data_IF_119528960266
#
_entry.id   IF_119528960266
#
_cell.length_a   1.000
_cell.length_b   1.000
_cell.length_c   1.000
_cell.angle_alpha   90.00
_cell.angle_beta   90.00
_cell.angle_gamma   90.00
#
_symmetry.space_group_name_H-M   'P 1'
#
loop_
_entity.id
_entity.type
_entity.pdbx_description
1 polymer ?
#
# COMPACT_ATOMS: atom_id res chain seq x y z
N UNK A 1 1.44 -21.59 -11.12
CA UNK A 1 -0.19 -21.53 -11.10
C UNK A 1 -0.31 -21.82 -12.57
N UNK A 2 0.33 -22.29 -14.00
CA UNK A 2 -0.41 -22.36 -14.84
C UNK A 2 -0.19 -24.20 -15.57
N UNK A 3 0.22 -24.93 -13.97
CA UNK A 3 0.49 -26.33 -14.08
C UNK A 3 -0.81 -27.56 -14.12
N UNK A 4 -1.32 -26.19 -13.41
CA UNK A 4 -2.45 -27.70 -12.63
C UNK A 4 -4.25 -27.59 -13.62
N UNK A 5 -4.86 -26.28 -14.26
CA UNK A 5 -5.75 -26.33 -14.96
C UNK A 5 -6.88 -26.40 -14.11
N UNK A 6 -6.69 -26.48 -12.69
CA UNK A 6 -7.90 -26.60 -11.83
C UNK A 6 -8.46 -25.94 -11.37
N UNK A 7 -8.22 -24.68 -11.25
CA UNK A 7 -8.47 -23.27 -10.79
C UNK A 7 -9.23 -22.96 -12.53
N UNK A 8 -8.91 -23.05 -13.31
CA UNK A 8 -9.53 -22.27 -14.87
C UNK A 8 -10.84 -22.55 -14.70
N UNK A 9 -11.51 -23.46 -14.13
CA UNK A 9 -13.35 -23.26 -14.21
C UNK A 9 -13.95 -22.48 -13.34
N UNK A 10 -13.20 -22.40 -12.05
CA UNK A 10 -13.36 -21.83 -11.34
C UNK A 10 -13.36 -20.35 -11.64
N UNK A 11 -12.49 -19.90 -11.74
CA UNK A 11 -12.07 -18.32 -12.41
C UNK A 11 -12.96 -18.50 -13.81
N UNK A 12 -12.90 -18.65 -14.41
CA UNK A 12 -14.08 -18.66 -15.42
C UNK A 12 -15.65 -18.55 -14.86
N UNK A 13 -16.06 -19.43 -14.28
CA UNK A 13 -17.75 -19.13 -13.54
C UNK A 13 -17.72 -18.47 -13.02
N UNK A 14 -17.07 -17.76 -12.08
CA UNK A 14 -16.71 -16.34 -11.17
C UNK A 14 -16.52 -15.33 -11.78
N UNK A 15 -15.83 -15.44 -12.86
CA UNK A 15 -15.60 -13.90 -13.68
C UNK A 15 -16.66 -12.95 -13.44
N UNK A 16 -18.05 -13.24 -13.47
CA UNK A 16 -18.82 -12.23 -13.12
C UNK A 16 -18.72 -11.62 -11.89
N UNK A 17 -18.14 -11.92 -11.20
CA UNK A 17 -17.82 -11.64 -9.95
C UNK A 17 -16.68 -10.57 -9.24
N UNK A 18 -16.11 -10.49 -10.77
CA UNK A 18 -14.66 -9.15 -10.53
C UNK A 18 -13.44 -9.67 -9.74
N UNK A 19 -13.56 -11.19 -9.84
CA UNK A 19 -12.51 -11.75 -9.25
C UNK A 19 -11.13 -11.66 -9.38
N UNK A 20 -10.96 -11.38 -11.12
CA UNK A 20 -9.45 -10.87 -11.95
C UNK A 20 -8.91 -9.58 -11.29
N UNK A 21 -10.06 -8.46 -11.40
CA UNK A 21 -9.84 -7.59 -11.10
C UNK A 21 -9.44 -7.32 -9.40
N UNK A 22 -10.34 -8.27 -8.43
CA UNK A 22 -10.04 -8.07 -6.90
C UNK A 22 -8.82 -8.63 -6.35
N UNK A 23 -8.05 -10.12 -7.63
CA UNK A 23 -7.03 -10.13 -7.38
C UNK A 23 -6.01 -9.16 -7.49
N UNK A 24 -5.62 -8.60 -8.87
CA UNK A 24 -4.70 -7.20 -9.07
C UNK A 24 -5.22 -6.13 -7.86
N UNK A 25 -6.24 -5.40 -7.33
CA UNK A 25 -6.48 -5.20 -6.26
C UNK A 25 -6.14 -5.10 -4.90
N UNK A 26 -6.00 -6.60 -4.64
CA UNK A 26 -5.32 -6.84 -3.85
C UNK A 26 -3.81 -7.40 -3.62
N UNK A 27 -2.81 -7.21 -4.38
CA UNK A 27 -1.61 -6.88 -5.08
C UNK A 27 -1.44 -5.78 -4.25
N UNK A 28 -1.75 -4.54 -5.06
CA UNK A 28 -1.41 -3.40 -4.99
C UNK A 28 -2.08 -3.10 -3.72
N UNK A 29 -3.17 -3.44 -2.73
CA UNK A 29 -3.20 -2.82 -1.29
C UNK A 29 -2.12 -3.72 -0.89
N UNK A 30 -1.72 -4.63 -0.59
CA UNK A 30 -0.39 -5.28 0.15
C UNK A 30 0.66 -4.70 -0.12
N UNK A 31 1.10 -3.67 -1.09
CA UNK A 31 2.34 -3.16 -1.72
C UNK A 31 2.04 -1.82 -1.09
N UNK A 32 0.79 -1.14 -1.10
CA UNK A 32 0.72 0.12 -0.22
C UNK A 32 0.52 -0.60 1.39
N UNK A 33 0.13 -1.17 1.43
CA UNK A 33 0.12 -1.72 3.66
C UNK A 33 1.63 -1.70 3.35
N UNK A 34 2.24 -2.61 2.96
CA UNK A 34 3.93 -2.61 3.48
C UNK A 34 4.88 -1.52 3.39
N UNK A 35 4.31 -0.54 2.57
CA UNK A 35 5.15 1.00 2.69
C UNK A 35 4.78 1.39 3.51
N UNK A 36 3.48 1.82 3.72
CA UNK A 36 2.80 2.85 4.81
C UNK A 36 3.40 2.18 5.81
N UNK A 37 3.36 1.05 6.10
CA UNK A 37 3.67 0.49 7.52
C UNK A 37 5.39 0.27 7.87
N UNK A 38 6.24 0.55 7.06
CA UNK A 38 7.77 0.60 6.92
C UNK A 38 7.64 2.52 7.21
N UNK A 39 7.35 3.12 6.91
CA UNK A 39 7.42 4.53 6.80
C UNK A 39 7.00 4.80 8.63
N UNK A 40 5.01 4.61 8.98
CA UNK A 40 5.22 4.49 10.56
C UNK A 40 5.90 3.69 11.29
N UNK A 41 6.39 2.75 11.43
CA UNK A 41 7.25 2.12 12.28
C UNK A 41 8.76 2.89 12.08
N UNK A 42 8.98 4.07 10.98
CA UNK A 42 10.44 4.59 10.80
C UNK A 42 10.14 6.10 11.45
N UNK A 43 8.90 6.58 11.28
CA UNK A 43 8.67 7.80 11.63
C UNK A 43 8.01 7.42 13.54
N UNK A 44 7.42 6.40 13.86
CA UNK A 44 7.49 6.04 15.52
C UNK A 44 9.12 6.42 16.16
N UNK A 45 9.78 5.80 15.50
CA UNK A 45 11.53 5.82 16.09
C UNK A 45 11.90 6.81 15.80
N UNK A 46 11.72 8.17 14.75
CA UNK A 46 12.59 9.01 14.81
C UNK A 46 12.02 9.96 15.80
N UNK A 47 11.08 9.93 16.15
CA UNK A 47 9.87 10.81 17.35
C UNK A 47 10.58 10.55 18.71
N UNK A 48 10.28 8.91 19.01
CA UNK A 48 10.90 8.54 20.25
C UNK A 48 12.21 8.98 20.42
N UNK A 49 13.29 8.71 19.37
CA UNK A 49 14.46 9.27 19.69
C UNK A 49 14.82 10.48 19.55
N UNK A 50 14.62 11.39 18.15
CA UNK A 50 14.89 12.76 18.30
C UNK A 50 13.89 13.86 19.22
N UNK A 51 12.79 13.57 19.37
CA UNK A 51 11.72 13.89 19.87
C UNK A 51 11.53 14.16 21.37
N UNK A 52 12.18 13.48 21.83
CA UNK A 52 11.47 12.92 23.85
C UNK A 52 12.01 14.61 24.33
N UNK A 53 12.09 15.34 24.15
CA UNK A 53 11.78 16.73 24.65
C UNK A 53 10.82 17.77 24.22
N UNK A 54 10.86 17.77 22.77
CA UNK A 54 10.15 19.01 22.14
C UNK A 54 8.78 18.87 22.01
N UNK A 55 8.00 17.69 21.35
CA UNK A 55 6.88 16.75 20.93
C UNK A 55 5.99 16.56 21.94
N UNK A 56 5.79 16.89 22.90
CA UNK A 56 4.74 16.50 24.03
C UNK A 56 3.52 15.95 23.26
N UNK A 57 2.85 16.57 22.55
CA UNK A 57 1.39 16.02 21.82
C UNK A 57 1.09 14.96 21.12
N UNK A 58 2.14 14.69 19.88
CA UNK A 58 2.16 13.81 19.19
C UNK A 58 2.43 12.56 20.35
N UNK A 59 3.84 12.30 21.15
CA UNK A 59 4.58 11.38 21.71
C UNK A 59 3.06 11.08 23.10
N UNK A 60 2.20 11.73 23.83
CA UNK A 60 1.46 11.49 24.06
C UNK A 60 0.32 10.64 23.41
N UNK A 61 -0.07 11.30 21.78
CA UNK A 61 -1.38 10.52 20.89
C UNK A 61 -0.87 9.19 20.86
N UNK A 62 0.54 8.52 20.50
CA UNK A 62 1.12 7.15 20.17
C UNK A 62 1.50 6.30 21.26
N UNK A 63 1.79 6.97 22.69
CA UNK A 63 2.26 6.03 23.56
C UNK A 63 1.15 5.40 24.46
N UNK A 64 0.09 6.03 24.82
CA UNK A 64 -0.48 5.77 25.75
C UNK A 64 -2.41 5.38 25.99
N UNK A 65 -2.81 5.65 24.71
CA UNK A 65 -4.47 5.31 24.90
C UNK A 65 -4.49 4.86 23.50
N UNK A 66 -3.90 5.37 22.16
CA UNK A 66 -4.66 5.26 21.07
C UNK A 66 -4.08 4.38 20.37
N UNK A 67 -3.17 3.44 20.57
CA UNK A 67 -2.16 2.55 19.72
C UNK A 67 -3.19 1.54 18.55
N UNK A 68 -4.23 1.63 18.97
CA UNK A 68 -5.52 1.01 17.86
C UNK A 68 -5.81 1.56 16.67
N UNK A 69 -5.65 3.46 16.97
CA UNK A 69 -5.76 3.68 16.23
C UNK A 69 -4.69 4.34 14.66
N UNK A 70 -3.98 3.67 15.27
CA UNK A 70 -2.38 3.79 14.09
C UNK A 70 -3.06 2.87 13.52
N UNK A 71 -3.03 1.26 13.83
CA UNK A 71 -3.49 0.11 13.22
C UNK A 71 -4.41 0.25 12.39
N UNK A 72 -5.79 1.19 12.84
CA UNK A 72 -6.98 1.29 12.21
C UNK A 72 -6.64 2.28 11.16
N UNK A 73 -5.78 3.01 11.03
CA UNK A 73 -5.25 4.17 9.92
C UNK A 73 -4.52 3.02 9.11
N UNK A 74 -3.34 2.57 9.55
CA UNK A 74 -2.56 1.46 8.55
C UNK A 74 -3.27 0.52 7.90
N UNK A 75 -4.76 0.37 8.30
CA UNK A 75 -5.38 -0.81 7.65
C UNK A 75 -6.55 -0.09 6.70
N UNK A 76 -6.72 0.92 6.92
CA UNK A 76 -8.27 1.61 6.30
C UNK A 76 -7.32 2.33 5.02
N UNK A 77 -6.23 3.50 5.74
CA UNK A 77 -5.99 3.92 4.28
C UNK A 77 -5.66 3.01 3.23
N UNK A 78 -4.64 2.15 2.99
CA UNK A 78 -4.11 1.44 2.11
C UNK A 78 -5.73 0.99 1.29
N UNK A 79 -6.54 0.57 2.07
CA UNK A 79 -8.24 0.04 1.11
C UNK A 79 -8.95 1.65 0.76
N UNK A 80 -8.83 2.88 1.38
CA UNK A 80 -9.39 4.20 1.28
C UNK A 80 -8.77 4.53 -0.52
N UNK A 81 -7.63 4.25 -0.19
CA UNK A 81 -6.67 4.78 -0.78
C UNK A 81 -6.24 4.00 -2.96
N UNK A 82 -6.64 2.83 -2.36
CA UNK A 82 -6.82 1.95 -3.44
C UNK A 82 -8.04 1.63 -4.13
N UNK A 83 -9.17 1.36 -3.35
CA UNK A 83 -10.76 1.65 -3.71
C UNK A 83 -10.91 2.75 -4.48
N UNK A 84 -10.92 3.48 -5.35
CA UNK A 84 -11.05 4.64 -6.03
C UNK A 84 -10.85 4.05 -7.06
N UNK A 85 -9.43 3.97 -7.34
CA UNK A 85 -8.56 3.66 -8.39
C UNK A 85 -8.70 2.25 -9.27
N UNK A 86 -9.04 1.16 -8.30
CA UNK A 86 -9.71 -0.32 -8.97
C UNK A 86 -10.87 -0.48 -8.79
N UNK A 87 -11.87 -0.35 -8.20
CA UNK A 87 -13.19 -0.52 -8.01
C UNK A 87 -13.82 -0.49 -9.50
N UNK A 88 -13.77 0.34 -10.20
CA UNK A 88 -14.26 1.60 -11.63
C UNK A 88 -13.83 0.28 -13.10
N UNK A 89 -12.95 -0.56 -12.52
CA UNK A 89 -12.81 -1.39 -14.11
C UNK A 89 -12.56 -2.69 -13.89
N UNK A 90 -13.64 -3.32 -14.94
CA UNK A 90 -13.94 -4.49 -14.62
C UNK A 90 -12.77 -5.70 -15.96
N UNK A 91 -11.90 -6.40 -15.33
CA UNK A 91 -11.06 -7.61 -16.22
C UNK A 91 -11.70 -8.30 -16.20
N UNK A 92 -12.04 -8.84 -17.05
CA UNK A 92 -12.57 -9.98 -17.90
C UNK A 92 -11.22 -11.64 -18.39
N UNK A 93 -11.81 -12.27 -18.79
CA UNK A 93 -10.90 -12.83 -19.66
C UNK A 93 -11.86 -12.93 -20.87
N UNK A 94 -11.16 -13.48 -21.86
CA UNK A 94 -11.09 -13.78 -23.37
C UNK A 94 -11.75 -14.83 -23.60
N UNK A 95 -10.80 -16.11 -23.25
CA UNK A 95 -11.03 -17.45 -23.81
C UNK A 95 -10.71 -18.11 -22.59
N UNK A 96 -11.89 -19.25 -22.34
CA UNK A 96 -11.44 -20.49 -21.48
C UNK A 96 -10.33 -21.10 -21.29
N UNK A 97 -9.88 -21.21 -22.67
CA UNK A 97 -8.99 -22.55 -23.12
C UNK A 97 -7.22 -21.78 -22.66
N UNK A 98 -7.59 -20.39 -22.49
CA UNK A 98 -5.99 -19.51 -22.89
C UNK A 98 -6.13 -18.43 -22.02
N UNK A 99 -6.84 -18.70 -20.98
CA UNK A 99 -7.41 -17.67 -19.79
C UNK A 99 -6.52 -16.27 -20.19
N UNK A 100 -7.25 -16.02 -21.35
CA UNK A 100 -6.01 -14.51 -21.19
C UNK A 100 -7.33 -13.28 -20.99
N UNK A 101 -6.46 -12.39 -20.02
CA UNK A 101 -7.13 -11.30 -19.99
C UNK A 101 -7.19 -10.40 -21.24
N UNK A 102 -8.27 -9.64 -20.80
CA UNK A 102 -8.71 -8.23 -22.00
C UNK A 102 -7.12 -7.51 -21.49
N UNK A 103 -7.13 -7.78 -23.18
CA UNK A 103 -5.59 -6.17 -23.11
C UNK A 103 -5.87 -5.11 -22.47
N UNK A 104 -6.73 -4.75 -23.01
CA UNK A 104 -7.25 -2.93 -22.52
C UNK A 104 -7.51 -3.02 -21.67
N UNK A 105 -8.89 -3.33 -20.89
CA UNK A 105 -9.14 -3.38 -19.32
C UNK A 105 -7.96 -3.17 -18.65
N UNK A 106 -6.91 -4.68 -18.43
CA UNK A 106 -5.49 -4.55 -18.13
C UNK A 106 -4.81 -3.80 -17.57
N UNK A 107 -4.51 -3.43 -19.47
CA UNK A 107 -3.04 -2.11 -19.31
C UNK A 107 -3.94 -1.19 -18.80
N UNK A 108 -5.08 -0.30 -18.64
CA UNK A 108 -5.49 0.96 -17.55
C UNK A 108 -5.30 0.43 -16.53
N UNK A 109 -5.56 -0.44 -16.14
CA UNK A 109 -5.53 -0.90 -14.27
C UNK A 109 -4.16 -0.86 -13.92
N UNK A 110 -3.43 -2.00 -15.04
CA UNK A 110 -1.54 -1.81 -14.62
C UNK A 110 -0.94 -0.28 -14.87
N UNK A 111 -1.34 0.47 -15.84
CA UNK A 111 -0.85 1.60 -15.74
C UNK A 111 -0.85 2.89 -14.26
N UNK A 112 -2.63 2.77 -13.92
CA UNK A 112 -2.87 3.56 -12.75
C UNK A 112 -2.35 2.70 -11.44
N UNK A 113 -2.32 1.16 -11.13
CA UNK A 113 -1.57 0.97 -10.58
C UNK A 113 -0.10 0.87 -10.30
N UNK A 114 0.90 1.11 -11.52
CA UNK A 114 2.30 1.67 -11.71
C UNK A 114 2.04 2.99 -11.01
N UNK A 115 1.01 3.70 -11.43
CA UNK A 115 1.33 5.36 -11.24
C UNK A 115 0.89 5.29 -9.72
N UNK A 116 0.32 4.48 -8.78
CA UNK A 116 -0.03 4.61 -7.20
C UNK A 116 1.48 4.32 -7.11
N UNK A 117 1.69 3.78 -7.59
CA UNK A 117 3.31 2.98 -6.96
C UNK A 117 4.48 3.95 -6.70
N UNK A 118 4.20 4.41 -8.03
CA UNK A 118 5.40 5.61 -8.33
C UNK A 118 5.66 6.84 -7.32
N UNK A 119 3.79 7.25 -6.88
CA UNK A 119 3.52 8.34 -5.90
C UNK A 119 4.21 7.71 -4.58
N UNK A 120 3.43 7.01 -4.25
CA UNK A 120 4.33 6.44 -2.88
C UNK A 120 5.44 5.90 -2.93
N UNK A 121 6.05 5.78 -3.63
CA UNK A 121 7.65 5.51 -3.69
C UNK A 121 8.48 6.94 -3.95
N UNK A 122 8.12 7.92 -4.11
CA UNK A 122 8.06 9.54 -4.05
C UNK A 122 8.05 9.93 -2.94
N UNK A 123 6.90 9.88 -2.59
CA UNK A 123 6.53 10.31 -0.91
C UNK A 123 7.25 9.41 0.23
N UNK A 124 7.65 8.18 -0.06
CA UNK A 124 8.66 7.68 0.71
C UNK A 124 9.91 8.01 0.93
N UNK A 125 10.94 8.59 -0.28
CA UNK A 125 11.70 8.84 -0.71
C UNK A 125 12.06 10.35 0.04
N UNK A 126 10.70 11.61 -0.09
CA UNK A 126 10.79 12.67 0.37
C UNK A 126 10.96 12.76 1.89
N UNK A 127 9.98 11.40 2.77
CA UNK A 127 9.90 11.88 4.01
C UNK A 127 11.33 10.96 4.51
N UNK A 128 11.50 10.27 3.57
CA UNK A 128 13.01 9.25 3.89
C UNK A 128 13.92 10.20 3.95
N UNK A 129 14.32 11.34 3.00
CA UNK A 129 14.96 12.37 3.09
C UNK A 129 15.02 13.31 4.45
N UNK A 130 14.07 14.16 4.71
CA UNK A 130 13.72 14.38 5.67
C UNK A 130 13.93 14.18 6.80
N UNK A 131 13.80 12.70 7.05
CA UNK A 131 14.02 12.59 8.59
C UNK A 131 15.30 12.21 9.01
N UNK A 132 16.06 11.60 7.43
CA UNK A 132 17.33 11.33 7.13
C UNK A 132 17.93 12.39 7.70
N UNK A 133 17.69 13.90 7.06
CA UNK A 133 18.57 14.75 7.14
C UNK A 133 18.38 15.42 8.73
N UNK A 134 16.90 15.05 9.55
CA UNK A 134 16.87 15.57 11.13
C UNK A 134 17.46 15.11 11.85
N UNK A 135 17.46 13.14 11.44
CA UNK A 135 18.36 12.40 12.36
C UNK A 135 19.66 13.00 12.09
N UNK A 136 20.40 12.85 11.38
CA UNK A 136 22.13 13.42 11.18
C UNK A 136 22.01 14.75 12.06
N UNK A 137 21.28 15.73 11.50
CA UNK A 137 21.67 17.06 12.84
C UNK A 137 21.37 16.73 14.23
N UNK A 138 20.42 16.18 14.59
CA UNK A 138 20.59 15.06 15.79
C UNK A 138 21.99 14.97 16.36
N UNK A 139 22.12 13.61 15.71
CA UNK A 139 22.91 12.77 16.03
C UNK A 139 24.34 14.12 16.12
N UNK A 140 24.81 15.08 15.45
CA UNK A 140 25.75 15.87 15.50
C UNK A 140 25.89 17.14 16.31
N UNK A 141 24.51 17.29 17.16
CA UNK A 141 23.99 18.00 17.98
C UNK A 141 24.20 17.65 19.59
N UNK A 142 24.44 16.22 19.88
CA UNK A 142 24.72 15.67 21.31
C UNK A 142 26.22 15.55 21.18
N UNK A 143 27.31 15.48 20.55
CA UNK A 143 28.98 15.63 20.81
C UNK A 143 29.23 16.91 20.99
#
# INVERSE_FOLDING_TARGET
>A
LRISHLFDNFYWRYQMYYLATWCFTQYYTFEVLRILGILLITFQRYVTMCCSGSISTIFQWLNTSKRWIVVCVHWVLPFAYIMPVVGRNEVTFVDMEYMQLNVTSSLVLVSRGKSIQTTLILLYLFFGIFIFEKVYVCAYCVI
#
